data_IF_150913064182
#
_entry.id   IF_150913064182
#
_cell.length_a   1.000
_cell.length_b   1.000
_cell.length_c   1.000
_cell.angle_alpha   90.00
_cell.angle_beta   90.00
_cell.angle_gamma   90.00
#
_symmetry.space_group_name_H-M   'P 1'
#
loop_
_entity.id
_entity.type
_entity.pdbx_description
1 polymer ?
#
# COMPACT_ATOMS: atom_id res chain seq x y z
N UNK A 1 30.26 -7.41 4.48
CA UNK A 1 30.35 -5.60 5.75
C UNK A 1 29.58 -6.43 6.77
N UNK A 2 30.36 -6.74 8.03
CA UNK A 2 29.25 -6.82 9.29
C UNK A 2 28.77 -5.69 9.77
N UNK A 3 27.26 -5.92 9.89
CA UNK A 3 27.13 -4.31 10.59
C UNK A 3 27.15 -4.58 11.93
N UNK A 4 28.45 -4.04 12.35
CA UNK A 4 28.71 -4.14 14.14
C UNK A 4 27.07 -3.48 14.46
N UNK A 5 26.76 -3.89 15.10
CA UNK A 5 25.55 -3.39 15.56
C UNK A 5 25.15 -3.53 17.02
N UNK A 6 26.58 -2.91 17.68
CA UNK A 6 26.65 -2.69 19.34
C UNK A 6 25.64 -1.25 19.73
N UNK A 7 24.90 -1.97 20.19
CA UNK A 7 24.10 -0.78 21.09
C UNK A 7 25.28 -0.11 22.22
N UNK A 8 24.80 1.40 22.27
CA UNK A 8 25.33 2.22 22.67
C UNK A 8 25.12 1.96 24.68
N UNK A 9 26.48 1.63 25.46
CA UNK A 9 26.20 1.32 26.94
C UNK A 9 25.94 2.70 27.63
N UNK A 10 25.56 3.90 26.87
CA UNK A 10 25.29 5.28 27.44
C UNK A 10 23.52 5.16 27.62
N UNK A 11 22.92 5.52 29.10
CA UNK A 11 21.03 4.89 28.94
C UNK A 11 20.64 6.20 28.02
N UNK A 12 20.78 7.43 27.83
CA UNK A 12 20.10 8.24 27.36
C UNK A 12 20.45 8.01 26.01
N UNK A 13 21.19 7.92 25.18
CA UNK A 13 21.64 7.38 24.08
C UNK A 13 20.44 5.85 23.33
N UNK A 14 20.90 5.52 24.36
CA UNK A 14 19.79 3.89 24.17
C UNK A 14 17.97 4.47 23.61
N UNK A 15 17.96 5.28 24.59
CA UNK A 15 16.76 5.97 25.37
C UNK A 15 16.30 6.75 24.44
N UNK A 16 17.19 7.51 23.35
CA UNK A 16 17.45 8.17 21.88
C UNK A 16 17.00 6.85 20.76
N UNK A 17 17.64 5.95 21.15
CA UNK A 17 17.84 5.37 19.82
C UNK A 17 15.59 4.34 19.61
N UNK A 18 15.64 4.25 21.09
CA UNK A 18 14.43 3.37 21.38
C UNK A 18 12.95 4.78 20.74
N UNK A 19 13.40 5.88 20.89
CA UNK A 19 12.23 6.79 20.68
C UNK A 19 12.60 6.92 18.60
N UNK A 20 14.02 6.99 18.48
CA UNK A 20 14.03 7.64 17.31
C UNK A 20 13.02 6.04 16.31
N UNK A 21 13.35 4.55 16.74
CA UNK A 21 13.03 2.91 16.31
C UNK A 21 11.15 2.96 16.24
N UNK A 22 10.53 3.82 17.44
CA UNK A 22 8.93 4.01 17.73
C UNK A 22 8.46 4.77 16.80
N UNK A 23 9.07 5.95 16.63
CA UNK A 23 8.87 6.75 15.51
C UNK A 23 8.92 5.61 13.78
N UNK A 24 9.78 5.42 14.01
CA UNK A 24 9.85 4.36 12.56
C UNK A 24 9.35 3.45 12.79
N UNK A 25 8.74 2.85 13.52
CA UNK A 25 7.83 2.25 13.26
C UNK A 25 5.99 2.90 13.46
N UNK A 26 5.71 3.79 14.31
CA UNK A 26 4.68 4.10 14.15
C UNK A 26 4.78 5.01 12.54
N UNK A 27 5.67 5.39 11.51
CA UNK A 27 5.25 5.95 10.36
C UNK A 27 5.03 5.00 9.32
N UNK A 28 5.77 3.60 9.66
CA UNK A 28 5.77 2.27 8.72
C UNK A 28 4.10 1.75 8.90
N UNK A 29 3.89 1.81 10.25
CA UNK A 29 2.46 1.30 10.69
C UNK A 29 1.37 2.24 9.54
N UNK A 30 1.75 3.65 9.74
CA UNK A 30 0.97 4.54 9.57
C UNK A 30 0.65 3.93 7.92
N UNK A 31 1.77 3.85 7.47
CA UNK A 31 1.84 3.54 5.65
C UNK A 31 1.28 2.53 5.05
N UNK A 32 1.28 1.70 5.87
CA UNK A 32 0.98 -0.24 5.77
C UNK A 32 -0.91 0.30 5.75
N UNK A 33 -1.02 0.47 6.46
CA UNK A 33 -2.34 0.73 6.80
C UNK A 33 -3.15 1.72 5.93
N UNK A 34 -2.61 2.62 5.65
CA UNK A 34 -2.63 3.74 4.06
C UNK A 34 -2.95 2.84 2.91
N UNK A 35 -1.80 1.79 2.96
CA UNK A 35 -2.14 0.66 1.75
C UNK A 35 -3.27 0.19 1.65
N UNK A 36 -3.04 -0.57 2.74
CA UNK A 36 -4.62 -1.68 3.42
C UNK A 36 -6.04 -0.85 2.74
N UNK A 37 -6.27 0.84 3.38
CA UNK A 37 -7.46 1.41 3.34
C UNK A 37 -7.41 1.44 1.31
N UNK A 38 -6.54 2.04 0.96
CA UNK A 38 -6.45 2.17 -0.41
C UNK A 38 -6.86 1.20 -1.27
N UNK A 39 -6.18 -0.53 -1.42
CA UNK A 39 -6.65 -1.18 -1.78
C UNK A 39 -7.70 -1.85 -1.62
N UNK A 40 -8.04 -1.77 -0.75
CA UNK A 40 -9.90 -1.96 -0.16
C UNK A 40 -10.80 -1.09 -0.99
N UNK A 41 -10.52 0.13 -1.09
CA UNK A 41 -11.30 1.10 -1.47
C UNK A 41 -11.38 0.78 -3.57
N UNK A 42 -10.01 0.47 -4.00
CA UNK A 42 -9.42 0.10 -5.62
C UNK A 42 -10.59 -1.07 -5.76
N UNK A 43 -10.47 -2.21 -5.00
CA UNK A 43 -11.21 -3.63 -4.45
C UNK A 43 -12.46 -3.45 -5.01
N UNK A 44 -13.34 -2.28 -4.28
CA UNK A 44 -14.44 -1.70 -4.29
C UNK A 44 -15.10 -1.09 -5.82
N UNK A 45 -14.12 -0.72 -6.13
CA UNK A 45 -14.52 0.25 -7.70
C UNK A 45 -14.32 -0.52 -8.45
N UNK A 46 -13.32 -1.74 -8.62
CA UNK A 46 -13.29 -2.47 -9.51
C UNK A 46 -14.49 -3.03 -9.59
N UNK A 47 -15.02 -3.64 -8.48
CA UNK A 47 -16.36 -4.65 -8.38
C UNK A 47 -17.44 -3.44 -8.66
N UNK A 48 -17.53 -1.99 -8.65
CA UNK A 48 -18.45 -1.08 -9.20
C UNK A 48 -18.18 -1.54 -10.58
N UNK A 49 -17.24 -1.29 -11.13
CA UNK A 49 -16.69 -1.06 -12.21
C UNK A 49 -17.85 -2.24 -13.31
N UNK A 50 -17.08 -3.69 -12.90
CA UNK A 50 -17.13 -4.85 -13.80
C UNK A 50 -18.94 -4.88 -13.91
N UNK A 51 -19.51 -4.20 -12.53
CA UNK A 51 -21.29 -4.55 -12.38
C UNK A 51 -21.53 -3.71 -13.56
N UNK A 52 -20.42 -2.06 -13.84
CA UNK A 52 -21.12 -1.54 -14.94
C UNK A 52 -21.10 -1.71 -16.19
N UNK A 53 -20.09 -2.64 -16.25
CA UNK A 53 -19.59 -3.56 -17.84
C UNK A 53 -20.61 -4.29 -18.06
N UNK A 54 -21.53 -4.85 -17.33
CA UNK A 54 -22.72 -5.79 -17.62
C UNK A 54 -23.66 -4.56 -18.25
N UNK A 55 -24.32 -5.04 -18.97
CA UNK A 55 -25.92 -4.35 -19.59
C UNK A 55 -25.01 -3.67 -20.76
N UNK A 56 -23.39 -2.83 -21.27
CA UNK A 56 -23.41 -2.18 -21.73
C UNK A 56 -23.51 -2.47 -23.46
N UNK A 57 -24.02 -2.00 -23.88
CA UNK A 57 -23.98 -2.19 -25.29
C UNK A 57 -23.11 -1.81 -26.54
N UNK A 58 -22.33 -0.41 -26.00
CA UNK A 58 -21.23 0.00 -26.90
C UNK A 58 -19.86 -0.33 -26.50
N UNK A 59 -19.20 -0.83 -27.23
CA UNK A 59 -17.92 -1.08 -27.52
C UNK A 59 -17.51 0.01 -26.87
N UNK A 60 -16.88 1.15 -27.35
CA UNK A 60 -16.58 2.43 -26.59
C UNK A 60 -16.67 2.77 -25.30
N UNK A 61 -17.84 2.47 -25.11
CA UNK A 61 -18.13 2.48 -23.04
C UNK A 61 -17.34 1.01 -22.63
N UNK A 62 -17.47 0.19 -23.29
CA UNK A 62 -16.70 -1.00 -22.67
C UNK A 62 -15.72 -0.72 -22.38
N UNK A 63 -14.83 -0.43 -23.29
CA UNK A 63 -13.17 -0.25 -23.34
C UNK A 63 -12.75 0.54 -22.55
N UNK A 64 -13.78 1.91 -22.27
CA UNK A 64 -13.12 2.82 -21.51
C UNK A 64 -13.46 2.61 -19.99
N UNK A 65 -14.29 1.45 -19.53
CA UNK A 65 -14.35 0.47 -18.07
C UNK A 65 -13.56 0.06 -17.72
N UNK A 66 -12.95 -0.61 -18.80
CA UNK A 66 -11.65 -1.85 -18.95
C UNK A 66 -10.69 -1.27 -18.98
N UNK A 67 -10.69 -0.31 -19.49
CA UNK A 67 -9.01 0.46 -18.99
C UNK A 67 -9.41 1.12 -17.36
N UNK A 68 -10.31 1.54 -17.12
CA UNK A 68 -10.30 2.05 -15.55
C UNK A 68 -10.23 0.23 -14.72
N UNK A 69 -10.55 -0.45 -15.13
CA UNK A 69 -10.29 -1.45 -13.91
C UNK A 69 -8.78 -1.79 -13.68
N UNK A 70 -8.55 -1.94 -15.71
CA UNK A 70 -7.06 -2.50 -15.22
C UNK A 70 -5.77 -1.45 -14.66
N UNK A 71 -6.49 -0.25 -14.76
CA UNK A 71 -5.36 1.03 -13.91
C UNK A 71 -5.71 0.45 -12.32
N UNK A 72 -7.03 -0.06 -12.22
CA UNK A 72 -7.16 0.16 -10.82
C UNK A 72 -6.42 -1.35 -10.20
N UNK A 73 -6.52 -2.18 -10.77
CA UNK A 73 -5.69 -3.56 -10.82
C UNK A 73 -3.95 -3.64 -10.51
N UNK A 74 -3.46 -2.59 -11.33
CA UNK A 74 -2.08 -2.34 -11.39
C UNK A 74 -1.52 -1.85 -10.22
N UNK A 75 -2.74 -0.24 -9.86
CA UNK A 75 -2.57 -0.06 -8.60
C UNK A 75 -2.49 -0.58 -7.32
N UNK A 76 -3.31 -1.78 -7.19
CA UNK A 76 -3.46 -3.05 -6.25
C UNK A 76 -2.12 -3.70 -5.85
N UNK A 77 -1.28 -4.25 -7.29
CA UNK A 77 -0.86 -4.70 -7.43
C UNK A 77 0.85 -4.22 -7.07
N UNK A 78 1.08 -3.19 -7.55
CA UNK A 78 1.69 -1.95 -6.66
C UNK A 78 1.85 -1.65 -5.04
N UNK A 79 0.88 -1.38 -4.83
CA UNK A 79 0.44 -1.68 -3.06
C UNK A 79 0.31 -2.22 -2.29
N UNK A 80 0.32 -4.04 -3.45
CA UNK A 80 0.54 -5.02 -2.39
C UNK A 80 2.22 -5.34 -2.68
N UNK A 81 2.79 -4.88 -3.57
CA UNK A 81 4.33 -5.75 -3.45
C UNK A 81 4.96 -4.72 -2.51
N UNK A 82 4.24 -3.20 -2.39
CA UNK A 82 5.26 -2.30 -1.43
C UNK A 82 4.83 -2.74 -0.28
N UNK A 83 3.37 -3.34 0.00
CA UNK A 83 3.28 -4.32 1.39
C UNK A 83 3.91 -5.26 2.03
N UNK A 84 4.23 -6.54 0.38
CA UNK A 84 5.31 -7.56 0.71
C UNK A 84 6.71 -7.13 0.73
N UNK A 85 7.30 -5.95 0.31
CA UNK A 85 8.66 -5.67 0.61
C UNK A 85 8.84 -4.55 1.86
N UNK A 86 8.19 -4.54 2.41
CA UNK A 86 7.90 -3.79 4.09
C UNK A 86 8.14 -4.86 5.33
#
# INVERSE_FOLDING_TARGET
MGMNNTLPDDIEQLKALLIAQQAVIVRLSGEITGYAREISSLRALVAKLQRMLFGRSSEKSREKIEKKIARAETRITELQNRLGEA
#
